data_IF_781399908825
#
_entry.id   IF_781399908825
#
_cell.length_a   1.000
_cell.length_b   1.000
_cell.length_c   1.000
_cell.angle_alpha   90.00
_cell.angle_beta   90.00
_cell.angle_gamma   90.00
#
_symmetry.space_group_name_H-M   'P 1'
#
loop_
_entity.id
_entity.type
_entity.pdbx_description
1 polymer ?
#
# COMPACT_ATOMS: atom_id res chain seq x y z
N UNK A 1 20.40 -1.61 14.52
CA UNK A 1 18.87 -0.90 14.11
C UNK A 1 18.00 -1.70 13.82
N UNK A 2 16.65 -1.33 14.61
CA UNK A 2 15.24 -1.79 14.68
C UNK A 2 14.88 -1.50 13.67
N UNK A 3 13.79 -2.68 12.99
CA UNK A 3 13.15 -2.09 12.02
C UNK A 3 11.68 -1.35 12.92
N UNK A 4 11.09 -0.37 12.15
CA UNK A 4 9.86 0.45 12.14
C UNK A 4 8.96 0.30 11.02
N UNK A 5 8.30 -0.16 10.94
CA UNK A 5 6.69 -0.31 10.72
C UNK A 5 5.31 -0.16 11.20
N UNK A 6 4.52 0.09 10.34
CA UNK A 6 3.55 -0.50 11.17
C UNK A 6 2.84 -1.93 11.21
N UNK A 7 2.13 -2.25 12.10
CA UNK A 7 1.68 -3.78 13.25
C UNK A 7 0.66 -3.61 13.17
N UNK A 8 -0.54 -3.57 12.42
CA UNK A 8 -2.13 -4.10 13.22
C UNK A 8 -2.39 -5.27 13.52
N UNK A 9 -3.56 -5.39 14.12
CA UNK A 9 -4.21 -6.22 14.94
C UNK A 9 -4.77 -7.42 13.83
N UNK A 10 -4.67 -7.05 12.22
CA UNK A 10 -4.31 -7.90 11.37
C UNK A 10 -3.71 -7.52 10.44
N UNK A 11 -2.95 -8.65 9.71
CA UNK A 11 -1.65 -8.07 8.89
C UNK A 11 -2.44 -7.58 7.43
N UNK A 12 -1.42 -6.10 7.29
CA UNK A 12 -1.52 -5.52 6.02
C UNK A 12 -1.02 -5.73 5.25
N UNK A 13 -0.97 -6.17 3.90
CA UNK A 13 -0.13 -6.73 2.84
C UNK A 13 1.33 -5.65 2.32
N UNK A 14 0.86 -4.25 2.34
CA UNK A 14 1.37 -3.20 2.27
C UNK A 14 2.68 -3.29 3.38
N UNK A 15 2.37 -3.64 4.51
CA UNK A 15 2.78 -3.55 5.68
C UNK A 15 4.03 -4.25 5.84
N UNK A 16 3.37 -5.60 6.07
CA UNK A 16 3.89 -6.75 5.87
C UNK A 16 5.38 -7.14 4.99
N UNK A 17 5.57 -6.31 3.63
CA UNK A 17 6.43 -6.14 2.74
C UNK A 17 7.83 -5.90 3.82
N UNK A 18 7.82 -4.87 4.78
CA UNK A 18 9.03 -4.43 5.13
C UNK A 18 9.65 -5.79 5.73
N UNK A 19 8.94 -7.03 5.83
CA UNK A 19 9.21 -8.55 6.42
C UNK A 19 10.23 -9.08 5.34
N UNK A 20 10.10 -8.76 3.85
CA UNK A 20 10.00 -9.54 3.03
C UNK A 20 11.72 -8.88 2.12
N UNK A 21 11.51 -7.56 1.91
CA UNK A 21 12.21 -6.56 0.76
C UNK A 21 13.52 -6.26 1.80
N UNK A 22 13.78 -5.90 3.41
CA UNK A 22 14.57 -5.90 3.83
C UNK A 22 15.72 -7.07 4.40
N UNK A 23 14.97 -7.85 4.87
CA UNK A 23 16.00 -9.44 4.49
C UNK A 23 16.52 -9.70 3.45
N UNK A 24 15.41 -9.69 2.23
CA UNK A 24 16.76 -9.43 0.76
C UNK A 24 17.38 -8.50 0.71
N UNK A 25 17.49 -7.47 1.00
CA UNK A 25 18.57 -6.27 0.23
C UNK A 25 19.59 -6.42 1.24
N UNK A 26 19.12 -6.22 2.80
CA UNK A 26 20.08 -5.85 3.64
C UNK A 26 21.13 -7.01 4.02
N UNK A 27 22.47 -6.71 4.37
CA UNK A 27 23.08 -7.65 4.66
C UNK A 27 23.24 -8.36 6.01
N UNK A 28 23.16 -9.63 6.32
CA UNK A 28 22.99 -10.67 7.75
C UNK A 28 23.10 -9.63 8.80
N UNK A 29 21.87 -9.52 9.56
CA UNK A 29 22.24 -8.53 10.86
C UNK A 29 22.05 -7.40 11.05
N UNK A 30 22.06 -6.84 9.46
CA UNK A 30 22.02 -5.51 9.40
C UNK A 30 20.86 -4.61 10.18
N UNK A 31 19.91 -5.80 10.92
CA UNK A 31 18.81 -5.04 11.73
C UNK A 31 19.29 -6.07 13.02
N UNK A 32 19.51 -5.41 13.98
CA UNK A 32 19.69 -6.36 15.13
C UNK A 32 18.64 -5.91 16.29
N UNK A 33 17.69 -5.25 16.30
CA UNK A 33 16.49 -4.62 17.18
C UNK A 33 17.32 -3.58 18.13
N UNK A 34 18.17 -2.90 17.51
CA UNK A 34 19.19 -1.98 18.61
C UNK A 34 17.79 -0.65 18.67
N UNK A 35 17.42 -0.07 19.41
CA UNK A 35 15.99 0.50 19.67
C UNK A 35 16.70 2.20 19.41
N UNK A 36 18.28 2.55 19.58
CA UNK A 36 18.90 3.60 19.25
C UNK A 36 18.88 3.54 18.11
N UNK A 37 18.77 2.86 17.06
CA UNK A 37 18.70 3.10 15.70
C UNK A 37 17.82 2.58 14.87
N UNK A 38 16.65 3.62 14.34
CA UNK A 38 15.50 3.09 13.56
C UNK A 38 16.00 3.01 12.35
N UNK A 39 15.61 1.46 12.00
CA UNK A 39 15.39 1.77 9.97
C UNK A 39 13.89 2.07 10.00
N UNK A 40 13.49 2.60 8.82
CA UNK A 40 11.93 3.47 9.07
C UNK A 40 11.67 3.27 7.67
N UNK A 41 11.07 2.07 7.42
CA UNK A 41 10.86 1.01 6.01
C UNK A 41 9.76 1.86 5.26
N UNK A 42 9.05 0.84 4.60
CA UNK A 42 7.76 0.84 3.94
C UNK A 42 6.61 1.68 4.93
N UNK A 43 6.27 2.01 4.53
CA UNK A 43 4.73 2.44 5.17
C UNK A 43 4.32 4.32 5.10
N UNK A 44 3.65 4.73 6.09
CA UNK A 44 2.90 6.05 6.31
C UNK A 44 3.64 6.21 7.77
N UNK A 45 5.02 6.46 8.23
CA UNK A 45 5.44 6.11 9.17
C UNK A 45 6.14 7.19 9.94
N UNK A 46 6.36 8.41 9.25
CA UNK A 46 7.18 9.13 9.12
C UNK A 46 6.33 10.42 10.49
N UNK A 47 6.79 10.26 11.47
CA UNK A 47 5.92 11.16 12.65
C UNK A 47 6.82 11.84 13.58
N UNK A 48 6.09 12.46 14.65
CA UNK A 48 6.97 12.46 16.12
C UNK A 48 6.71 11.65 16.99
N UNK A 49 5.40 10.66 16.65
CA UNK A 49 5.89 9.23 17.64
C UNK A 49 7.21 8.73 17.63
N UNK A 50 7.67 8.82 16.35
CA UNK A 50 8.90 8.48 16.38
C UNK A 50 10.27 8.73 18.32
N UNK A 51 10.86 7.72 19.03
CA UNK A 51 11.80 8.32 20.13
C UNK A 51 12.75 9.66 19.18
N UNK A 52 12.55 10.56 20.38
CA UNK A 52 13.32 11.66 20.38
C UNK A 52 14.99 11.01 20.41
N UNK A 53 15.40 10.13 20.62
CA UNK A 53 16.73 10.28 21.83
C UNK A 53 17.00 9.39 20.26
N UNK A 54 16.29 8.29 19.54
CA UNK A 54 17.05 7.52 18.21
C UNK A 54 17.18 8.11 17.50
N UNK A 55 18.88 7.52 16.78
CA UNK A 55 18.60 8.10 15.19
C UNK A 55 17.87 7.27 14.38
N UNK A 56 17.10 7.80 13.33
CA UNK A 56 16.41 7.50 12.51
C UNK A 56 16.99 7.42 10.66
N UNK A 57 16.99 6.52 10.47
CA UNK A 57 17.04 6.16 9.01
C UNK A 57 15.49 6.13 7.73
N UNK A 58 15.60 6.39 6.99
CA UNK A 58 14.58 7.00 6.29
C UNK A 58 14.56 6.37 4.74
N UNK A 59 13.49 4.91 4.46
CA UNK A 59 14.30 4.06 3.49
C UNK A 59 12.85 4.20 2.65
N UNK A 60 12.23 5.52 1.74
CA UNK A 60 11.14 5.50 0.73
C UNK A 60 9.58 5.52 1.59
N UNK A 61 9.66 5.57 3.62
CA UNK A 61 8.73 5.87 4.07
C UNK A 61 7.89 7.50 3.73
N UNK A 62 6.59 7.55 3.74
CA UNK A 62 5.80 8.68 3.28
C UNK A 62 5.32 9.11 5.02
N UNK A 63 5.25 10.41 4.92
CA UNK A 63 4.23 11.65 5.86
C UNK A 63 2.73 11.30 5.37
N UNK A 64 1.88 11.25 6.12
CA UNK A 64 0.69 11.13 5.87
C UNK A 64 -0.16 12.06 6.34
N UNK A 65 -0.01 12.81 7.36
CA UNK A 65 -0.69 13.75 8.13
C UNK A 65 -1.65 12.83 9.57
N UNK A 66 -1.54 11.56 9.61
CA UNK A 66 -1.72 11.01 10.76
C UNK A 66 -1.25 11.02 11.82
N UNK A 67 0.28 11.09 12.13
CA UNK A 67 0.88 11.69 12.92
C UNK A 67 1.52 13.25 13.50
N UNK A 68 1.70 13.50 14.16
CA UNK A 68 1.99 15.20 14.32
C UNK A 68 3.10 15.28 13.45
N UNK A 69 3.64 16.66 13.05
CA UNK A 69 4.49 16.47 11.76
C UNK A 69 5.99 16.67 12.68
N UNK A 70 7.33 15.89 12.30
CA UNK A 70 8.26 15.77 13.22
C UNK A 70 9.20 17.26 12.87
N UNK A 71 10.21 18.02 13.51
CA UNK A 71 11.14 18.38 12.93
C UNK A 71 12.40 17.20 12.75
N UNK A 72 12.51 17.18 11.39
CA UNK A 72 13.21 16.20 10.50
C UNK A 72 14.99 17.13 10.34
N UNK A 73 15.24 18.19 11.16
CA UNK A 73 16.46 19.13 10.90
C UNK A 73 16.76 19.05 12.28
N UNK A 74 16.55 18.27 12.98
CA UNK A 74 17.38 18.22 14.19
C UNK A 74 18.43 17.42 14.94
N UNK A 75 18.78 17.00 13.71
CA UNK A 75 20.45 15.80 13.78
C UNK A 75 20.21 14.50 13.81
N UNK A 76 18.54 14.14 13.85
CA UNK A 76 18.25 11.89 14.75
C UNK A 76 18.03 11.75 13.13
N UNK A 77 17.56 12.68 12.70
CA UNK A 77 17.21 12.33 11.08
C UNK A 77 17.79 11.82 9.99
N UNK A 78 18.35 10.64 9.61
CA UNK A 78 19.00 10.39 8.19
C UNK A 78 18.24 9.94 6.85
N UNK A 79 17.41 10.97 6.24
CA UNK A 79 16.78 10.90 5.03
C UNK A 79 17.61 10.53 3.94
N UNK A 80 17.35 9.20 3.47
CA UNK A 80 18.00 8.32 2.20
C UNK A 80 17.17 8.68 1.10
N UNK A 81 15.94 8.66 1.07
CA UNK A 81 14.84 8.88 0.43
C UNK A 81 13.61 8.54 0.96
N UNK A 82 12.66 9.75 0.28
CA UNK A 82 10.90 9.30 0.94
C UNK A 82 9.95 8.95 -0.48
N UNK A 83 8.83 8.46 0.19
CA UNK A 83 8.03 7.98 -0.61
C UNK A 83 7.52 8.90 -2.00
N UNK A 84 7.71 10.43 -2.00
CA UNK A 84 6.88 10.93 -3.24
C UNK A 84 7.25 12.33 -2.55
N UNK A 85 6.95 13.54 -3.83
CA UNK A 85 7.04 14.74 -3.59
C UNK A 85 6.28 15.40 -2.63
N UNK A 86 5.12 15.01 -2.08
CA UNK A 86 4.20 15.38 -1.21
C UNK A 86 5.01 15.55 0.09
N UNK A 87 5.65 14.24 0.17
CA UNK A 87 5.77 14.15 2.12
C UNK A 87 7.26 15.09 1.96
N UNK A 88 8.05 15.21 0.69
CA UNK A 88 9.65 15.62 0.48
C UNK A 88 9.19 17.51 1.23
N UNK A 89 8.11 17.84 0.36
CA UNK A 89 7.43 19.22 0.66
C UNK A 89 7.21 19.32 1.82
N UNK A 90 6.14 18.18 2.67
CA UNK A 90 5.29 18.79 3.76
C UNK A 90 7.15 18.62 4.82
N UNK A 91 8.11 17.91 4.65
CA UNK A 91 9.55 17.56 5.16
C UNK A 91 10.27 18.78 5.56
N UNK A 92 10.27 19.81 4.41
CA UNK A 92 11.00 20.88 4.00
C UNK A 92 12.31 20.36 3.20
N UNK A 93 12.64 19.04 2.88
CA UNK A 93 13.63 18.67 2.58
C UNK A 93 14.05 18.39 1.06
N UNK A 94 15.44 18.44 0.35
CA UNK A 94 15.68 17.94 -0.88
C UNK A 94 14.48 17.78 -1.68
N UNK A 95 13.78 18.05 -2.91
CA UNK A 95 13.35 17.56 -3.66
C UNK A 95 13.85 16.32 -4.33
N UNK A 96 15.29 15.94 -4.49
CA UNK A 96 16.21 14.87 -4.95
C UNK A 96 15.88 13.44 -4.09
N UNK A 97 15.57 13.75 -2.78
CA UNK A 97 15.36 12.86 -1.72
C UNK A 97 14.03 12.24 -2.29
N UNK A 98 12.82 13.00 -2.97
CA UNK A 98 11.35 12.08 -3.14
C UNK A 98 11.87 10.86 -4.21
N UNK A 99 11.93 10.09 -4.40
CA UNK A 99 12.69 8.96 -4.95
C UNK A 99 11.04 7.80 -5.61
N UNK A 100 10.42 7.21 -4.33
CA UNK A 100 9.67 6.30 -4.70
C UNK A 100 8.99 5.54 -3.33
N UNK A 101 7.83 5.20 -2.70
CA UNK A 101 8.18 3.99 -2.11
C UNK A 101 8.63 2.84 -2.20
N UNK A 102 9.17 2.45 -1.29
CA UNK A 102 10.66 1.21 -1.30
C UNK A 102 9.91 -0.22 -1.55
N UNK A 103 8.48 -0.49 -1.72
CA UNK A 103 8.04 -1.27 -2.15
C UNK A 103 8.17 -1.65 -4.05
N UNK A 104 8.74 -0.49 -4.05
CA UNK A 104 9.54 -0.27 -5.83
C UNK A 104 10.72 -1.38 -5.97
N UNK A 105 11.18 -1.93 -4.32
CA UNK A 105 12.82 -3.11 -4.63
C UNK A 105 12.23 -4.06 -4.67
N UNK A 106 11.14 -4.15 -5.29
CA UNK A 106 10.53 -5.85 -5.34
C UNK A 106 11.27 -6.06 -6.82
N UNK A 107 11.17 -5.05 -7.50
CA UNK A 107 12.09 -5.52 -8.79
C UNK A 107 13.60 -5.84 -8.60
N UNK A 108 13.93 -5.85 -7.65
CA UNK A 108 15.44 -6.26 -7.63
C UNK A 108 15.44 -7.51 -6.83
N UNK A 109 14.57 -8.42 -6.35
CA UNK A 109 14.41 -9.16 -6.03
C UNK A 109 13.89 -10.13 -6.72
N UNK A 110 14.45 -11.93 -6.28
CA UNK A 110 14.17 -13.02 -6.74
C UNK A 110 12.24 -13.00 -5.71
N UNK A 111 11.10 -12.84 -6.86
CA UNK A 111 10.10 -13.25 -6.46
C UNK A 111 9.34 -14.54 -6.54
N UNK A 112 8.59 -15.14 -5.84
CA UNK A 112 7.34 -16.14 -6.14
C UNK A 112 6.49 -16.00 -7.37
N UNK A 113 6.90 -17.04 -7.89
CA UNK A 113 6.13 -17.16 -9.53
C UNK A 113 4.59 -17.01 -9.90
N UNK A 114 4.46 -16.46 -10.85
CA UNK A 114 3.20 -15.79 -11.16
C UNK A 114 2.09 -17.09 -11.21
N UNK A 115 1.11 -17.09 -10.30
CA UNK A 115 0.37 -17.61 -10.19
C UNK A 115 -1.21 -17.41 -11.74
N UNK A 116 -0.67 -18.37 -12.54
CA UNK A 116 -1.62 -18.24 -13.77
C UNK A 116 -2.73 -18.34 -14.08
N UNK A 117 -3.52 -18.94 -12.98
CA UNK A 117 -4.60 -18.82 -12.81
C UNK A 117 -5.64 -17.78 -12.56
N UNK A 118 -5.14 -16.59 -12.29
CA UNK A 118 -5.24 -15.54 -11.62
C UNK A 118 -5.97 -14.44 -12.99
N UNK A 119 -7.07 -14.74 -13.36
CA UNK A 119 -7.26 -13.91 -14.60
C UNK A 119 -7.57 -12.54 -14.30
N UNK A 120 -8.92 -11.79 -14.35
CA UNK A 120 -9.00 -10.44 -13.89
C UNK A 120 -8.83 -10.44 -12.56
N UNK A 121 -8.38 -9.80 -11.37
CA UNK A 121 -8.37 -9.23 -9.89
C UNK A 121 -8.84 -7.94 -9.45
N UNK A 122 -9.62 -8.51 -7.93
CA UNK A 122 -9.68 -7.20 -7.86
C UNK A 122 -9.04 -8.07 -6.17
N UNK A 123 -8.69 -6.31 -5.34
CA UNK A 123 -7.72 -6.31 -3.84
C UNK A 123 -8.51 -4.99 -3.21
N UNK A 124 -9.48 -5.45 -2.72
CA UNK A 124 -10.03 -4.45 -1.78
C UNK A 124 -9.04 -3.99 -0.61
N UNK A 125 -9.26 -3.37 0.04
CA UNK A 125 -8.69 -2.56 1.31
C UNK A 125 -8.70 -3.36 2.59
N UNK A 126 -8.36 -3.95 3.35
CA UNK A 126 -8.28 -4.57 4.52
C UNK A 126 -9.38 -4.80 5.31
N UNK A 127 -10.03 -3.36 5.39
CA UNK A 127 -11.40 -2.62 6.14
C UNK A 127 -12.03 -3.22 5.46
N UNK A 128 -12.37 -2.97 4.03
CA UNK A 128 -13.18 -3.10 3.19
C UNK A 128 -13.63 -4.72 2.99
N UNK A 129 -12.51 -5.33 3.16
CA UNK A 129 -12.77 -6.71 3.47
C UNK A 129 -13.40 -7.44 4.52
N UNK A 130 -13.33 -6.63 5.85
CA UNK A 130 -14.22 -7.07 7.14
C UNK A 130 -15.27 -6.27 7.43
N UNK A 131 -15.55 -5.64 6.06
CA UNK A 131 -17.21 -4.72 6.04
C UNK A 131 -18.32 -5.32 4.87
N UNK A 132 -17.51 -5.48 3.89
CA UNK A 132 -18.08 -5.80 2.81
C UNK A 132 -18.45 -7.65 2.05
N UNK A 133 -18.88 -7.80 1.32
CA UNK A 133 -18.88 -9.22 0.60
C UNK A 133 -18.37 -9.18 -0.79
N UNK A 134 -17.25 -8.70 -0.70
CA UNK A 134 -16.31 -8.65 -1.78
C UNK A 134 -15.85 -9.99 -2.35
N UNK A 135 -16.05 -11.08 -1.69
CA UNK A 135 -15.76 -12.31 -1.99
C UNK A 135 -16.56 -12.70 -3.27
N UNK A 136 -18.15 -12.91 -2.86
CA UNK A 136 -19.47 -12.37 -3.23
C UNK A 136 -19.43 -12.04 -4.54
N UNK A 137 -19.18 -10.69 -4.49
CA UNK A 137 -18.94 -9.75 -5.69
C UNK A 137 -17.90 -10.05 -6.48
N UNK A 138 -16.54 -10.75 -6.54
CA UNK A 138 -15.76 -10.83 -7.02
C UNK A 138 -16.06 -12.76 -8.17
N UNK A 139 -16.62 -13.44 -7.05
CA UNK A 139 -17.57 -14.04 -7.61
C UNK A 139 -18.56 -14.63 -8.40
N UNK A 140 -19.15 -13.15 -8.86
CA UNK A 140 -20.36 -12.80 -9.61
C UNK A 140 -19.41 -12.09 -10.67
N UNK A 141 -18.50 -11.40 -10.35
CA UNK A 141 -17.96 -10.56 -11.63
C UNK A 141 -16.96 -11.20 -12.26
N UNK A 142 -16.69 -12.80 -12.06
CA UNK A 142 -15.92 -14.10 -12.43
C UNK A 142 -14.27 -13.40 -12.16
N UNK A 143 -13.98 -12.52 -11.28
CA UNK A 143 -12.78 -12.17 -10.71
C UNK A 143 -11.74 -12.73 -9.48
N UNK A 144 -10.76 -13.02 -9.74
CA UNK A 144 -10.00 -13.20 -8.21
C UNK A 144 -10.43 -12.35 -7.19
N UNK A 145 -10.85 -12.62 -6.35
CA UNK A 145 -10.73 -11.49 -5.16
C UNK A 145 -8.79 -11.89 -4.53
N UNK A 146 -7.92 -10.89 -4.56
CA UNK A 146 -7.13 -10.81 -3.89
C UNK A 146 -6.93 -10.50 -2.46
N UNK A 147 -6.73 -11.21 -1.77
CA UNK A 147 -6.60 -10.84 0.10
C UNK A 147 -5.88 -10.10 0.46
N UNK A 148 -5.72 -9.07 0.76
CA UNK A 148 -4.70 -8.27 1.48
C UNK A 148 -3.95 -8.25 3.00
N UNK A 149 -5.01 -9.51 3.41
CA UNK A 149 -4.01 -9.84 4.74
C UNK A 149 -3.77 -11.66 4.97
N UNK A 150 -3.45 -11.86 3.51
CA UNK A 150 -3.18 -13.52 3.14
C UNK A 150 -1.67 -13.29 3.28
N UNK A 151 -0.62 -13.94 3.31
CA UNK A 151 0.39 -14.15 3.06
C UNK A 151 1.38 -13.48 1.84
N UNK A 152 2.56 -12.59 2.10
CA UNK A 152 2.88 -11.63 0.95
C UNK A 152 2.95 -12.65 -0.22
N UNK A 153 3.70 -13.64 -0.07
CA UNK A 153 4.35 -14.71 -1.24
C UNK A 153 3.00 -14.82 -2.31
N UNK A 154 2.08 -15.28 -1.29
CA UNK A 154 0.82 -15.75 -1.95
C UNK A 154 0.08 -14.25 -2.56
N UNK A 155 0.27 -13.30 -2.16
CA UNK A 155 -0.73 -11.60 -3.05
C UNK A 155 0.51 -11.58 -3.72
N UNK A 156 1.57 -11.77 -3.71
CA UNK A 156 3.06 -11.13 -4.60
C UNK A 156 3.06 -12.16 -5.94
N UNK A 157 2.70 -13.69 -5.71
CA UNK A 157 2.44 -14.55 -6.72
C UNK A 157 1.29 -14.29 -7.39
N UNK A 158 -0.21 -14.00 -6.81
CA UNK A 158 -1.50 -13.34 -7.27
C UNK A 158 -1.35 -12.19 -8.37
N UNK A 159 -1.07 -11.20 -7.99
CA UNK A 159 -0.65 -9.74 -8.63
C UNK A 159 0.38 -10.01 -9.98
N UNK A 160 1.13 -10.76 -9.75
CA UNK A 160 2.50 -10.92 -10.80
C UNK A 160 1.46 -11.72 -11.91
N UNK A 161 0.32 -12.63 -11.89
CA UNK A 161 -0.24 -13.74 -12.76
C UNK A 161 -1.66 -13.03 -13.08
N UNK A 162 -1.76 -12.09 -12.37
CA UNK A 162 -3.02 -11.12 -12.98
C UNK A 162 -3.09 -10.54 -14.38
N UNK A 163 -4.33 -11.10 -15.03
CA UNK A 163 -4.04 -10.27 -16.77
C UNK A 163 -4.51 -8.66 -16.23
N UNK A 164 -4.97 -8.42 -14.96
CA UNK A 164 -5.08 -7.05 -14.77
C UNK A 164 -5.69 -6.64 -13.09
N UNK A 165 -5.57 -6.39 -12.31
CA UNK A 165 -4.86 -5.68 -10.93
C UNK A 165 -6.29 -4.45 -10.96
N UNK A 166 -7.47 -4.76 -10.50
CA UNK A 166 -8.04 -3.33 -10.10
C UNK A 166 -8.37 -3.56 -8.30
N UNK A 167 -7.71 -2.00 -8.09
CA UNK A 167 -7.52 -2.23 -6.28
C UNK A 167 -7.90 -1.28 -5.71
N UNK A 168 -8.31 -1.06 -4.28
CA UNK A 168 -8.64 -0.35 -3.71
C UNK A 168 -7.59 0.11 -2.46
N UNK A 169 -6.33 -0.94 -2.16
CA UNK A 169 -4.65 -1.02 -1.78
C UNK A 169 -4.49 -0.46 -2.64
N UNK A 170 -3.61 0.62 -1.60
CA UNK A 170 -2.51 1.77 -2.85
C UNK A 170 -1.34 0.75 -2.73
N UNK A 171 -0.81 0.02 -1.85
CA UNK A 171 0.38 -1.09 -2.01
C UNK A 171 0.15 -2.05 -3.11
N UNK A 172 -1.56 -2.27 -3.65
CA UNK A 172 -1.59 -3.27 -4.62
C UNK A 172 -1.20 -2.32 -5.66
N UNK A 173 -1.61 -1.39 -6.21
CA UNK A 173 -1.21 -0.43 -7.32
C UNK A 173 -0.02 -0.29 -7.24
N UNK A 174 0.92 -0.10 -5.94
CA UNK A 174 2.75 0.26 -6.22
C UNK A 174 3.11 -1.06 -6.33
N UNK A 175 3.01 -1.89 -5.86
CA UNK A 175 3.06 -3.50 -6.54
C UNK A 175 2.92 -3.75 -8.02
N UNK A 176 1.77 -3.79 -8.32
CA UNK A 176 1.15 -4.19 -9.89
C UNK A 176 2.19 -3.52 -10.55
N UNK A 177 2.26 -1.49 -10.49
CA UNK A 177 3.15 -1.16 -11.46
C UNK A 177 4.88 -1.48 -11.47
N UNK A 178 5.29 -1.78 -10.16
CA UNK A 178 6.59 -2.35 -9.60
C UNK A 178 6.55 -3.29 -10.41
N UNK A 179 6.09 -4.42 -10.74
CA UNK A 179 5.96 -5.90 -11.45
C UNK A 179 5.52 -5.52 -12.75
N UNK A 180 4.69 -4.53 -13.40
CA UNK A 180 3.92 -4.30 -14.49
C UNK A 180 3.30 -5.04 -14.90
N UNK A 181 2.48 -5.30 -13.93
CA UNK A 181 1.17 -5.94 -13.99
C UNK A 181 -0.07 -4.91 -14.16
N UNK A 182 -0.98 -4.79 -15.20
CA UNK A 182 -1.46 -3.45 -15.90
C UNK A 182 -2.81 -3.37 -14.47
N UNK A 183 -2.82 -2.18 -13.97
CA UNK A 183 -3.71 -2.07 -12.90
C UNK A 183 -4.51 -0.72 -12.95
N UNK A 184 -5.85 -0.53 -11.90
CA UNK A 184 -7.32 0.18 -12.04
C UNK A 184 -7.43 0.64 -10.76
N UNK A 185 -7.02 1.99 -10.42
CA UNK A 185 -6.88 2.27 -8.70
C UNK A 185 -8.69 2.95 -8.50
N UNK A 186 -9.18 2.23 -7.47
CA UNK A 186 -10.21 2.20 -6.99
C UNK A 186 -10.08 3.04 -5.81
N UNK A 187 -11.09 4.39 -5.69
CA UNK A 187 -11.21 5.29 -4.33
C UNK A 187 -11.39 4.27 -3.18
N UNK A 188 -10.66 4.21 -1.86
CA UNK A 188 -10.78 3.89 -1.12
C UNK A 188 -12.34 4.55 -0.50
N UNK A 189 -13.25 3.81 0.12
CA UNK A 189 -14.33 4.01 0.60
C UNK A 189 -14.05 5.29 2.02
N UNK A 190 -12.93 5.03 2.57
CA UNK A 190 -12.56 6.25 3.81
C UNK A 190 -11.52 7.19 2.78
N UNK A 191 -12.22 8.05 2.61
CA UNK A 191 -11.39 9.04 1.83
C UNK A 191 -9.61 9.73 2.78
N UNK A 192 -9.38 9.53 3.95
CA UNK A 192 -8.10 9.90 4.42
C UNK A 192 -6.84 9.35 3.84
N UNK A 193 -6.70 8.07 2.96
CA UNK A 193 -5.98 7.75 2.04
C UNK A 193 -5.97 8.64 0.60
N UNK A 194 -6.74 9.27 0.30
CA UNK A 194 -5.93 10.25 -0.62
C UNK A 194 -5.05 10.81 -1.07
N UNK A 195 -4.17 11.27 0.32
CA UNK A 195 -2.90 12.20 -0.42
C UNK A 195 -1.63 11.35 0.06
N UNK A 196 -1.58 9.93 0.37
CA UNK A 196 -0.73 9.00 0.02
C UNK A 196 -0.71 8.63 -1.59
N UNK A 197 -1.56 8.30 -2.36
CA UNK A 197 -1.57 7.72 -3.49
C UNK A 197 -1.07 9.04 -4.44
N UNK A 198 -1.43 10.41 -4.42
CA UNK A 198 -0.76 11.44 -5.20
C UNK A 198 0.57 11.50 -4.81
N UNK A 199 1.51 10.94 -3.53
CA UNK A 199 2.29 11.22 -3.28
C UNK A 199 3.01 10.21 -3.81
N UNK A 200 3.42 8.95 -3.49
CA UNK A 200 3.37 7.98 -4.78
C UNK A 200 3.82 8.21 -5.89
N UNK A 201 2.04 8.26 -7.05
CA UNK A 201 1.87 8.93 -8.12
C UNK A 201 2.76 9.97 -8.69
N UNK A 202 2.97 11.16 -7.81
CA UNK A 202 4.30 12.23 -7.98
C UNK A 202 5.43 11.63 -8.16
N UNK A 203 5.75 10.41 -7.51
CA UNK A 203 7.12 10.26 -7.45
C UNK A 203 7.37 9.48 -8.82
N UNK A 204 6.41 8.89 -9.93
CA UNK A 204 6.38 8.14 -10.60
C UNK A 204 5.61 8.79 -12.15
N UNK A 205 5.48 10.04 -11.96
CA UNK A 205 5.06 10.79 -13.00
C UNK A 205 3.93 10.49 -13.42
N UNK A 206 3.17 9.26 -12.26
CA UNK A 206 1.68 9.06 -12.86
C UNK A 206 0.24 9.85 -12.89
N UNK A 207 -0.17 10.05 -13.64
CA UNK A 207 -1.44 10.95 -13.18
C UNK A 207 -2.36 9.86 -12.58
N UNK A 208 -2.61 9.22 -11.52
CA UNK A 208 -3.32 8.49 -10.97
C UNK A 208 -4.91 8.87 -10.62
N UNK A 209 -5.31 7.79 -11.47
CA UNK A 209 -6.94 7.94 -11.88
C UNK A 209 -7.38 6.81 -10.51
N UNK A 210 -8.42 7.08 -9.75
CA UNK A 210 -9.03 6.51 -8.81
C UNK A 210 -10.51 6.69 -9.68
N UNK A 211 -11.09 5.60 -8.92
CA UNK A 211 -12.60 5.41 -9.38
C UNK A 211 -13.43 5.06 -8.37
N UNK A 212 -14.66 5.37 -8.57
CA UNK A 212 -15.44 5.07 -7.11
C UNK A 212 -15.71 3.78 -7.10
N UNK A 213 -15.87 2.80 -6.31
CA UNK A 213 -16.21 1.55 -5.85
C UNK A 213 -18.23 1.83 -5.50
N UNK A 214 -18.55 0.62 -5.74
CA UNK A 214 -19.92 0.51 -5.36
C UNK A 214 -19.85 -0.56 -3.71
N UNK A 215 -20.99 0.05 -2.86
CA UNK A 215 -20.93 -0.75 -1.68
C UNK A 215 -21.26 -2.18 -1.93
N UNK A 216 -20.88 -3.23 -1.38
CA UNK A 216 -21.23 -4.24 -1.28
C UNK A 216 -22.79 -4.64 -0.03
N UNK A 217 -22.54 -3.88 0.84
CA UNK A 217 -23.41 -4.32 2.18
C UNK A 217 -24.00 -3.23 2.37
N UNK A 218 -24.90 -3.14 3.10
CA UNK A 218 -26.01 -2.62 3.99
C UNK A 218 -24.93 -1.31 4.55
N UNK A 219 -24.02 -1.75 5.37
CA UNK A 219 -22.83 -1.73 6.36
C UNK A 219 -22.19 -0.73 5.21
N UNK A 220 -21.73 -0.67 4.15
CA UNK A 220 -20.75 -0.14 3.27
C UNK A 220 -21.23 1.21 2.45
N UNK A 221 -22.54 0.88 2.59
CA UNK A 221 -23.17 1.80 2.16
C UNK A 221 -23.67 3.17 3.36
N UNK A 222 -24.08 2.41 4.50
CA UNK A 222 -24.28 3.37 5.15
C UNK A 222 -22.65 4.34 5.92
N UNK A 223 -21.30 3.94 5.65
CA UNK A 223 -20.61 3.80 6.52
C UNK A 223 -20.02 5.20 5.20
N UNK A 224 -20.15 4.72 3.55
CA UNK A 224 -19.71 5.84 2.70
C UNK A 224 -20.51 6.86 2.70
N UNK A 225 -21.75 6.89 2.91
CA UNK A 225 -22.46 8.16 3.14
C UNK A 225 -22.56 8.50 4.91
N UNK A 226 -22.14 8.03 5.44
CA UNK A 226 -22.14 8.73 7.20
C UNK A 226 -20.57 9.22 7.21
N UNK A 227 -19.36 8.49 6.63
CA UNK A 227 -18.68 8.31 7.55
C UNK A 227 -18.06 7.83 9.18
N UNK A 228 -19.17 7.21 9.25
CA UNK A 228 -19.38 6.54 10.86
C UNK A 228 -20.16 5.28 10.82
N UNK A 229 -19.88 4.32 11.98
CA UNK A 229 -20.31 3.12 11.79
C UNK A 229 -19.46 2.12 11.75
N UNK A 230 -19.56 0.81 12.02
CA UNK A 230 -18.68 0.07 12.04
C UNK A 230 -19.26 -1.49 12.29
N UNK A 231 -18.30 -2.97 12.50
CA UNK A 231 -19.50 -3.84 12.18
C UNK A 231 -20.01 -4.00 13.87
N UNK A 232 -19.47 -3.64 14.54
CA UNK A 232 -20.12 -3.92 16.08
C UNK A 232 -21.34 -3.19 16.20
N UNK A 233 -21.78 -1.95 14.94
CA UNK A 233 -22.41 -0.92 15.83
C UNK A 233 -24.20 -1.22 14.89
N UNK A 234 -24.95 -0.52 15.59
CA UNK A 234 -26.10 -0.88 15.18
C UNK A 234 -26.34 -0.85 13.77
N UNK A 235 -25.90 -0.16 12.99
CA UNK A 235 -26.07 -0.79 11.17
C UNK A 235 -25.30 -2.04 11.15
N UNK A 236 -23.82 -2.21 11.63
CA UNK A 236 -23.56 -3.56 11.55
C UNK A 236 -24.37 -5.04 12.27
N UNK A 237 -24.72 -4.71 13.47
CA UNK A 237 -25.90 -5.98 13.80
C UNK A 237 -26.67 -6.07 12.81
N UNK A 238 -27.53 -5.00 12.00
CA UNK A 238 -28.52 -4.93 11.33
C UNK A 238 -27.89 -5.56 9.92
N UNK A 239 -26.75 -5.19 9.22
CA UNK A 239 -26.02 -6.00 8.30
C UNK A 239 -26.02 -7.19 8.40
N UNK A 240 -25.58 -8.02 9.33
CA UNK A 240 -25.38 -9.33 9.83
C UNK A 240 -27.02 -9.83 9.85
N UNK A 241 -28.34 -9.04 10.02
CA UNK A 241 -29.21 -9.54 9.96
C UNK A 241 -30.12 -10.49 9.40
N UNK A 242 -30.79 -11.78 8.88
CA UNK A 242 -31.39 -12.15 7.86
C UNK A 242 -32.06 -10.97 7.34
N UNK A 243 -32.78 -10.19 7.69
CA UNK A 243 -33.41 -8.68 7.56
C UNK A 243 -32.68 -8.07 6.09
N UNK A 244 -31.37 -7.96 6.23
CA UNK A 244 -30.88 -7.68 4.98
C UNK A 244 -30.07 -8.44 4.08
N UNK A 245 -30.86 -9.45 4.54
CA UNK A 245 -29.68 -11.01 3.28
C UNK A 245 -30.49 -10.26 1.81
N UNK A 246 -32.07 -9.91 1.51
CA UNK A 246 -32.24 -9.18 0.14
C UNK A 246 -31.24 -7.87 -0.54
N UNK A 247 -31.32 -6.94 0.77
CA UNK A 247 -30.57 -5.84 0.50
C UNK A 247 -29.33 -5.88 -0.03
N UNK A 248 -28.43 -6.45 1.05
CA UNK A 248 -27.08 -6.74 0.64
C UNK A 248 -26.80 -7.78 -0.52
N UNK A 249 -27.68 -8.71 -0.61
CA UNK A 249 -27.48 -9.39 -1.83
C UNK A 249 -27.63 -8.42 -3.25
N UNK A 250 -28.53 -7.69 -3.43
CA UNK A 250 -28.41 -6.96 -4.74
C UNK A 250 -27.45 -5.46 -4.76
N UNK A 251 -27.25 -5.26 -3.11
CA UNK A 251 -25.82 -4.65 -3.41
C UNK A 251 -24.81 -5.24 -3.66
N UNK A 252 -24.18 -6.62 -3.66
CA UNK A 252 -23.15 -7.40 -4.08
C UNK A 252 -23.61 -7.31 -5.34
N UNK A 253 -24.72 -7.32 -6.33
CA UNK A 253 -24.55 -8.09 -7.37
C UNK A 253 -24.62 -6.25 -8.47
N UNK A 254 -25.10 -5.42 -7.87
CA UNK A 254 -24.08 -3.95 -8.21
C UNK A 254 -23.12 -3.83 -8.42
N UNK A 255 -22.48 -4.13 -6.86
CA UNK A 255 -20.94 -3.80 -6.93
C UNK A 255 -20.22 -5.00 -8.46
N UNK A 256 -20.76 -6.29 -8.13
CA UNK A 256 -20.38 -7.02 -9.60
C UNK A 256 -20.23 -6.75 -10.69
N UNK A 257 -21.38 -6.20 -11.06
CA UNK A 257 -21.51 -5.47 -12.35
C UNK A 257 -20.54 -4.26 -12.39
N UNK A 258 -20.76 -3.37 -11.61
CA UNK A 258 -19.67 -2.15 -11.73
C UNK A 258 -18.32 -2.49 -12.07
N UNK A 259 -17.97 -3.31 -11.13
CA UNK A 259 -16.46 -4.05 -10.88
C UNK A 259 -16.18 -5.01 -12.87
N UNK A 260 -16.93 -5.10 -13.32
CA UNK A 260 -17.00 -5.88 -14.48
C UNK A 260 -17.16 -4.62 -15.51
N UNK A 261 -17.49 -3.39 -15.02
CA UNK A 261 -17.28 -1.86 -16.15
C UNK A 261 -16.37 -1.76 -15.82
N UNK A 262 -15.83 -1.49 -14.73
CA UNK A 262 -14.46 -0.87 -14.20
C UNK A 262 -13.18 -2.09 -15.23
N UNK A 263 -13.49 -3.10 -15.10
CA UNK A 263 -12.19 -3.60 -15.74
C UNK A 263 -11.96 -3.39 -17.20
N UNK A 264 -13.01 -2.80 -18.12
CA UNK A 264 -12.93 -1.99 -19.26
C UNK A 264 -12.18 -0.80 -19.65
N UNK A 265 -12.24 -0.45 -17.96
CA UNK A 265 -11.40 1.02 -18.35
C UNK A 265 -10.01 0.85 -18.75
N UNK A 266 -9.29 1.67 -19.57
CA UNK A 266 -7.89 2.02 -19.45
C UNK A 266 -6.82 1.93 -18.41
N UNK A 267 -6.22 0.40 -18.28
CA UNK A 267 -5.29 0.24 -17.12
C UNK A 267 -4.30 1.87 -17.10
N UNK A 268 -3.89 1.60 -16.05
CA UNK A 268 -2.45 2.72 -15.65
C UNK A 268 -1.28 1.73 -15.52
N UNK A 269 -0.72 2.02 -16.05
CA UNK A 269 1.76 2.02 -15.61
C UNK A 269 2.11 3.15 -15.95
N UNK A 270 3.00 3.01 -15.01
CA UNK A 270 4.07 4.63 -15.18
C UNK A 270 5.03 4.06 -16.33
N UNK A 271 5.67 5.22 -16.77
CA UNK A 271 6.59 4.54 -18.30
C UNK A 271 7.87 4.17 -17.61
N UNK A 272 8.33 3.12 -18.45
CA UNK A 272 9.03 2.43 -18.18
C UNK A 272 10.65 2.99 -18.06
N UNK A 273 10.80 3.84 -18.66
CA UNK A 273 12.23 4.58 -18.40
C UNK A 273 12.20 5.18 -17.13
N UNK A 274 10.89 5.64 -16.80
CA UNK A 274 10.31 6.60 -15.19
C UNK A 274 10.50 5.44 -13.52
N UNK A 275 10.04 4.25 -13.96
CA UNK A 275 9.85 3.75 -13.37
C UNK A 275 11.38 2.58 -13.25
N UNK A 276 12.36 2.10 -14.06
CA UNK A 276 13.84 2.32 -14.32
C UNK A 276 14.50 3.14 -13.47
N UNK A 277 14.37 4.50 -13.55
CA UNK A 277 15.27 5.30 -13.29
C UNK A 277 15.12 5.78 -11.39
N UNK A 278 13.82 5.18 -11.07
CA UNK A 278 13.41 5.56 -9.50
C UNK A 278 13.61 4.25 -8.97
N UNK A 279 13.91 2.80 -10.00
CA UNK A 279 14.28 1.98 -9.31
C UNK A 279 15.54 1.81 -8.93
N UNK A 280 16.48 2.34 -9.83
CA UNK A 280 18.22 2.53 -9.83
C UNK A 280 18.14 3.42 -8.96
N UNK A 281 17.46 4.81 -8.25
CA UNK A 281 18.02 5.25 -7.30
C UNK A 281 17.69 4.83 -6.00
N UNK A 282 16.56 3.99 -5.49
CA UNK A 282 15.96 3.42 -4.69
C UNK A 282 17.15 2.75 -4.11
N UNK A 283 17.61 1.65 -5.09
CA UNK A 283 18.77 0.80 -4.90
C UNK A 283 19.85 0.92 -4.66
N UNK A 284 20.88 2.21 -5.38
CA UNK A 284 21.78 3.36 -4.47
C UNK A 284 21.38 3.75 -3.80
N UNK A 285 20.88 4.49 -3.31
CA UNK A 285 20.07 5.08 -2.01
C UNK A 285 20.68 4.05 -0.79
N UNK A 286 20.01 2.45 -1.10
CA UNK A 286 20.18 1.38 -0.07
C UNK A 286 21.14 0.65 0.05
N UNK A 287 21.82 0.73 -0.97
CA UNK A 287 23.37 0.43 -1.22
C UNK A 287 24.18 1.20 -0.52
N UNK A 288 24.26 2.52 -1.09
CA UNK A 288 24.99 3.85 -0.45
C UNK A 288 25.31 3.49 1.16
N UNK A 289 23.42 3.64 1.62
CA UNK A 289 23.43 3.76 3.67
C UNK A 289 24.30 2.65 3.74
N UNK A 290 24.21 0.99 3.17
CA UNK A 290 24.79 -0.15 3.56
C UNK A 290 26.35 -0.19 4.06
N UNK A 291 27.07 0.43 2.67
CA UNK A 291 28.27 1.29 2.54
C UNK A 291 28.88 1.70 3.79
N UNK A 292 28.18 3.19 3.69
CA UNK A 292 27.96 3.95 4.93
C UNK A 292 28.17 3.59 6.43
N UNK A 293 27.61 2.45 6.90
CA UNK A 293 27.34 1.91 7.75
C UNK A 293 28.61 0.91 7.88
N UNK A 294 29.02 -0.34 7.09
CA UNK A 294 30.17 -0.42 7.31
C UNK A 294 31.02 -0.20 7.47
N UNK A 295 31.59 0.86 6.58
CA UNK A 295 32.90 1.98 7.00
C UNK A 295 33.10 2.36 8.31
N UNK A 296 31.71 2.63 8.99
CA UNK A 296 31.42 3.32 10.32
C UNK A 296 31.84 2.04 11.65
N UNK A 297 31.32 1.11 10.90
CA UNK A 297 31.47 -0.28 12.33
C UNK A 297 32.73 -0.87 12.21
#
# INVERSE_FOLDING_TARGET
MKLVFFRGHVPNFGDELNLHVWPALLPQNFLDDDESELFVGIGSIIGDHLPAQSRKFVMGSGYAGYMGLPDVHDGTWDIRFVRGPNTAKTLGIDKSLSVCDSAILLRAMDLPAPDERVGIAFMPHYESLERGFWAEACKEAGMTLIDATAPVETVLSQIRGAKLLITEAMHGAIVADALRTPWIGAKPIYGGHHKKWLDWAGALDVDVRLNDLKPTSVLEYYIGRTGRGGRLGKVGKFNASPLAAIPNRVLTSIAARHLRDMARLPPQLSADARIMEVTERAQEAVESFVRSRQLAA
#
